data_IF_656820006543
#
_entry.id   IF_656820006543
#
_cell.length_a   1.000
_cell.length_b   1.000
_cell.length_c   1.000
_cell.angle_alpha   90.00
_cell.angle_beta   90.00
_cell.angle_gamma   90.00
#
_symmetry.space_group_name_H-M   'P 1'
#
loop_
_entity.id
_entity.type
_entity.pdbx_description
1 polymer ?
#
# COMPACT_ATOMS: atom_id res chain seq x y z
N UNK A 1 33.96 6.60 16.12
CA UNK A 1 35.00 7.85 15.84
C UNK A 1 34.52 9.09 15.00
N UNK A 2 34.32 9.45 15.42
CA UNK A 2 34.24 11.12 15.22
C UNK A 2 34.80 11.48 14.04
N UNK A 3 34.16 12.82 12.80
CA UNK A 3 34.69 13.78 12.37
C UNK A 3 33.66 14.41 11.46
N UNK A 4 33.36 15.64 11.97
CA UNK A 4 32.82 16.92 11.69
C UNK A 4 33.36 17.35 10.68
N UNK A 5 32.86 18.17 9.69
CA UNK A 5 33.80 19.32 9.36
C UNK A 5 32.55 20.14 7.97
N UNK A 6 32.36 21.23 8.81
CA UNK A 6 31.78 22.70 8.37
C UNK A 6 33.01 23.32 7.76
N UNK A 7 32.57 23.59 6.55
CA UNK A 7 33.41 24.68 5.48
C UNK A 7 32.33 26.07 4.96
N UNK A 8 31.80 26.99 5.50
CA UNK A 8 31.20 27.93 5.03
C UNK A 8 32.66 28.63 4.06
N UNK A 9 32.24 29.33 2.62
CA UNK A 9 32.98 30.20 2.11
C UNK A 9 32.01 31.53 2.07
N UNK A 10 32.40 32.77 2.00
CA UNK A 10 32.23 34.10 1.99
C UNK A 10 33.41 34.94 1.37
N UNK A 11 32.88 35.35 0.26
CA UNK A 11 34.30 37.24 -0.02
C UNK A 11 33.13 37.29 -1.09
N UNK A 12 32.66 38.91 -0.73
CA UNK A 12 33.63 39.94 -0.63
C UNK A 12 33.89 40.37 -2.40
N UNK A 13 33.03 41.62 -2.86
CA UNK A 13 33.46 43.32 -2.88
C UNK A 13 34.10 43.71 -3.63
N UNK A 14 33.90 44.59 -4.19
CA UNK A 14 34.34 45.91 -5.05
C UNK A 14 34.20 46.27 -6.08
N UNK A 15 33.23 47.40 -6.66
CA UNK A 15 33.85 47.76 -7.74
C UNK A 15 33.08 49.24 -7.63
N UNK A 16 33.51 50.48 -7.75
CA UNK A 16 33.02 51.85 -7.72
C UNK A 16 33.24 52.23 -9.50
N UNK A 17 32.25 53.06 -9.69
CA UNK A 17 33.04 53.52 -10.84
C UNK A 17 31.58 55.01 -11.33
N UNK A 18 32.01 56.05 -11.24
CA UNK A 18 30.85 57.23 -11.28
C UNK A 18 31.25 57.47 -12.88
N UNK A 19 29.95 58.28 -13.71
CA UNK A 19 30.14 58.79 -14.79
C UNK A 19 29.04 59.84 -14.90
N UNK A 20 29.57 61.04 -14.84
CA UNK A 20 28.17 61.75 -15.22
C UNK A 20 28.13 62.35 -16.52
N UNK A 21 26.99 61.77 -16.72
CA UNK A 21 26.32 62.29 -18.04
C UNK A 21 25.37 63.14 -17.78
N UNK A 22 25.44 64.57 -18.29
CA UNK A 22 24.24 65.32 -18.75
C UNK A 22 23.43 65.35 -20.02
N UNK A 23 22.24 64.96 -20.43
CA UNK A 23 21.29 64.90 -21.12
C UNK A 23 20.11 65.16 -21.32
N UNK A 24 20.16 66.39 -21.81
CA UNK A 24 18.78 66.97 -21.88
C UNK A 24 18.13 66.97 -22.76
N UNK A 25 17.13 65.69 -22.77
CA UNK A 25 16.73 64.88 -24.22
C UNK A 25 15.07 65.32 -23.60
N UNK A 26 14.01 66.35 -24.14
CA UNK A 26 12.62 66.36 -24.51
C UNK A 26 11.84 65.48 -24.93
N UNK A 27 11.45 64.22 -24.36
CA UNK A 27 10.65 63.26 -24.58
C UNK A 27 9.46 62.93 -24.51
N UNK A 28 8.94 63.19 -25.56
CA UNK A 28 6.91 62.90 -25.01
C UNK A 28 6.79 61.57 -24.48
N UNK A 29 5.84 62.00 -23.10
CA UNK A 29 5.40 60.75 -22.55
C UNK A 29 4.65 59.94 -23.01
N UNK A 30 4.75 58.51 -23.54
CA UNK A 30 4.35 57.72 -23.71
C UNK A 30 4.15 56.60 -22.38
N UNK A 31 2.83 56.84 -21.98
CA UNK A 31 2.65 55.97 -21.05
C UNK A 31 3.07 54.53 -20.87
N UNK A 32 3.31 53.89 -19.96
CA UNK A 32 3.63 52.66 -19.81
C UNK A 32 2.48 51.93 -20.82
N UNK A 33 2.54 51.30 -22.19
CA UNK A 33 1.63 49.98 -22.76
C UNK A 33 1.28 49.02 -21.57
N UNK A 34 0.52 49.01 -21.43
CA UNK A 34 -0.83 47.98 -21.03
C UNK A 34 0.59 46.60 -21.47
N UNK A 35 0.97 45.76 -20.57
CA UNK A 35 1.03 44.30 -20.74
C UNK A 35 0.41 43.68 -21.09
N UNK A 36 0.40 42.94 -21.74
CA UNK A 36 -0.70 41.39 -22.48
C UNK A 36 -0.74 40.69 -21.96
N UNK A 37 -1.79 40.44 -21.49
CA UNK A 37 -2.65 39.42 -20.46
C UNK A 37 -1.50 38.05 -20.41
N UNK A 38 -1.12 38.26 -19.27
CA UNK A 38 -0.67 36.84 -19.25
C UNK A 38 -1.53 35.59 -19.68
N UNK A 39 -0.75 34.68 -20.72
CA UNK A 39 -1.23 33.50 -21.06
C UNK A 39 -1.90 32.68 -20.06
N UNK A 40 -3.11 32.01 -20.32
CA UNK A 40 -3.92 31.13 -19.04
C UNK A 40 -2.64 30.24 -18.60
N UNK A 41 -2.43 29.64 -17.19
CA UNK A 41 -1.93 28.55 -17.00
C UNK A 41 -2.37 27.79 -17.75
N UNK A 42 -1.42 26.46 -18.02
CA UNK A 42 -1.30 25.39 -18.81
C UNK A 42 -2.63 24.26 -17.99
N UNK A 43 -3.69 23.81 -18.13
CA UNK A 43 -4.24 23.24 -17.04
C UNK A 43 -3.37 21.72 -17.55
N UNK A 44 -3.65 21.01 -15.75
CA UNK A 44 -3.11 20.12 -15.42
C UNK A 44 -3.41 18.93 -16.47
N UNK A 45 -2.63 17.93 -16.83
CA UNK A 45 -3.00 16.92 -17.03
C UNK A 45 -4.12 15.77 -16.34
N UNK A 46 -4.85 15.47 -17.24
CA UNK A 46 -5.61 14.34 -16.44
C UNK A 46 -4.74 13.36 -15.78
N UNK A 47 -5.35 12.64 -14.41
CA UNK A 47 -4.76 12.02 -13.77
C UNK A 47 -5.65 10.97 -13.14
N UNK A 48 -4.74 9.97 -12.95
CA UNK A 48 -5.65 8.67 -12.97
C UNK A 48 -5.73 8.89 -11.10
N UNK A 49 -6.78 8.78 -10.56
CA UNK A 49 -6.86 9.11 -9.04
C UNK A 49 -7.65 8.30 -8.38
N UNK A 50 -7.37 7.80 -7.10
CA UNK A 50 -8.10 7.46 -6.07
C UNK A 50 -9.66 7.84 -5.56
N UNK A 51 -11.20 6.97 -5.14
CA UNK A 51 -11.47 7.69 -4.48
C UNK A 51 -11.06 7.68 -3.09
N UNK A 52 -12.19 8.75 -2.80
CA UNK A 52 -11.93 9.33 -1.23
C UNK A 52 -11.49 7.83 -0.41
N UNK A 53 -10.45 7.86 0.76
CA UNK A 53 -10.82 6.75 1.24
C UNK A 53 -9.81 5.72 0.87
N UNK A 54 -9.11 5.40 -0.43
CA UNK A 54 -8.64 4.33 -1.15
C UNK A 54 -7.33 4.85 -0.91
N UNK A 55 -6.62 3.98 -0.80
CA UNK A 55 -4.77 3.63 -0.85
C UNK A 55 -4.32 4.15 -2.05
N UNK A 56 -3.27 5.23 -2.76
CA UNK A 56 -3.11 5.19 -4.26
C UNK A 56 -1.59 4.48 -4.23
N UNK A 57 -1.70 4.14 -5.06
CA UNK A 57 -0.23 2.93 -5.62
C UNK A 57 0.02 3.20 -7.08
N UNK A 58 1.14 4.00 -7.34
CA UNK A 58 1.87 3.92 -8.82
C UNK A 58 2.61 2.70 -8.88
N UNK A 59 2.33 2.12 -9.82
CA UNK A 59 2.66 0.50 -9.69
C UNK A 59 4.02 0.70 -10.95
N UNK A 60 4.96 -0.54 -11.51
CA UNK A 60 6.13 -0.13 -12.29
C UNK A 60 5.72 -0.14 -13.74
N UNK A 61 4.39 -0.44 -14.27
CA UNK A 61 3.77 -0.26 -14.93
C UNK A 61 3.07 1.24 -15.38
N UNK A 62 2.79 1.66 -14.84
CA UNK A 62 2.60 3.15 -14.69
C UNK A 62 0.93 2.93 -14.58
N UNK A 63 0.63 2.29 -14.00
CA UNK A 63 -0.85 1.75 -13.78
C UNK A 63 -1.22 2.19 -12.04
N UNK A 64 -2.05 3.23 -12.01
CA UNK A 64 -2.89 3.61 -10.77
C UNK A 64 -3.62 2.75 -10.44
N UNK A 65 -3.15 2.08 -9.22
CA UNK A 65 -4.22 1.23 -8.18
C UNK A 65 -4.13 1.30 -6.98
N UNK A 66 -5.26 1.58 -6.74
CA UNK A 66 -6.27 1.98 -5.70
C UNK A 66 -7.00 0.84 -4.54
N UNK A 67 -6.22 0.37 -3.49
CA UNK A 67 -6.54 -0.22 -2.35
C UNK A 67 -7.34 0.79 -1.44
N UNK A 68 -8.47 -0.60 -0.86
CA UNK A 68 -9.09 -0.06 -0.06
C UNK A 68 -9.17 -0.93 0.97
N UNK A 69 -8.96 -0.52 2.30
CA UNK A 69 -9.02 -1.73 3.57
C UNK A 69 -10.56 -1.89 4.46
N UNK A 70 -11.02 -2.91 4.08
CA UNK A 70 -12.59 -3.01 4.08
C UNK A 70 -12.93 -3.36 6.05
N UNK A 71 -13.43 -3.53 6.64
CA UNK A 71 -13.71 -4.37 7.98
C UNK A 71 -15.09 -4.87 7.63
N UNK A 72 -15.24 -6.69 7.74
CA UNK A 72 -16.19 -7.03 7.60
C UNK A 72 -17.44 -6.80 8.30
N UNK A 73 -18.61 -7.25 7.98
CA UNK A 73 -19.99 -6.64 8.91
C UNK A 73 -20.06 -7.23 10.08
N UNK A 74 -19.39 -8.31 10.26
CA UNK A 74 -19.69 -9.66 11.09
C UNK A 74 -18.41 -9.27 12.48
N UNK A 75 -18.74 -9.21 13.00
CA UNK A 75 -17.59 -9.12 14.78
C UNK A 75 -17.06 -10.66 15.11
N UNK A 76 -17.52 -11.86 15.18
CA UNK A 76 -16.79 -13.20 15.40
C UNK A 76 -16.05 -13.77 14.16
N UNK A 77 -15.65 -12.88 13.60
CA UNK A 77 -14.54 -13.19 12.62
C UNK A 77 -14.52 -14.07 11.57
N UNK A 78 -15.96 -14.68 11.27
CA UNK A 78 -16.18 -15.58 10.43
C UNK A 78 -16.70 -14.95 9.11
N UNK A 79 -15.45 -15.01 8.63
CA UNK A 79 -15.62 -14.06 6.89
C UNK A 79 -14.75 -14.97 6.49
N UNK A 80 -15.14 -15.52 5.33
CA UNK A 80 -14.29 -16.06 4.14
C UNK A 80 -13.94 -15.43 3.32
N UNK A 81 -13.04 -15.99 2.40
CA UNK A 81 -12.36 -15.18 1.00
C UNK A 81 -13.30 -14.87 0.04
N UNK A 82 -14.07 -15.82 -0.14
CA UNK A 82 -15.63 -15.56 -0.80
C UNK A 82 -16.21 -14.35 0.05
N UNK A 83 -16.61 -14.30 1.01
CA UNK A 83 -17.48 -13.61 1.30
C UNK A 83 -16.29 -11.92 1.30
N UNK A 84 -15.29 -12.15 1.59
CA UNK A 84 -14.56 -10.91 1.03
C UNK A 84 -14.16 -9.95 -0.70
N UNK A 85 -14.26 -11.23 -1.54
CA UNK A 85 -14.35 -10.84 -2.69
C UNK A 85 -16.02 -10.50 -2.85
N UNK A 86 -17.07 -10.74 -2.18
CA UNK A 86 -18.42 -9.84 -2.49
C UNK A 86 -18.43 -8.53 -2.46
N UNK A 87 -18.05 -8.80 -1.09
CA UNK A 87 -17.66 -7.25 -0.44
C UNK A 87 -16.75 -6.19 -1.08
N UNK A 88 -15.92 -6.77 -1.90
CA UNK A 88 -14.73 -6.02 -2.96
C UNK A 88 -15.99 -6.04 -4.23
N UNK A 89 -16.60 -6.89 -4.82
CA UNK A 89 -17.39 -6.64 -6.03
C UNK A 89 -18.46 -5.45 -5.83
N UNK A 90 -19.11 -5.46 -4.65
CA UNK A 90 -19.69 -4.44 -4.46
C UNK A 90 -19.60 -2.90 -4.19
N UNK A 91 -18.25 -2.97 -4.12
CA UNK A 91 -17.47 -1.86 -4.25
C UNK A 91 -16.87 -1.50 -5.89
N UNK A 92 -16.99 -2.38 -7.13
CA UNK A 92 -16.70 -2.14 -8.42
C UNK A 92 -15.38 -2.86 -8.30
N UNK A 93 -14.81 -3.20 -7.25
CA UNK A 93 -13.19 -3.66 -7.03
C UNK A 93 -13.40 -5.43 -6.81
N UNK A 94 -12.11 -6.00 -6.46
CA UNK A 94 -11.67 -7.03 -6.94
C UNK A 94 -10.62 -7.35 -5.09
N UNK A 95 -10.88 -8.45 -4.64
CA UNK A 95 -9.76 -9.00 -3.83
C UNK A 95 -8.37 -8.77 -4.28
N UNK A 96 -7.22 -7.55 -3.73
CA UNK A 96 -6.19 -7.05 -4.02
C UNK A 96 -5.10 -8.38 -3.92
N UNK A 97 -4.22 -8.14 -5.09
CA UNK A 97 -2.81 -8.90 -4.67
C UNK A 97 -2.01 -7.38 -3.99
N UNK A 98 -0.91 -7.91 -3.79
CA UNK A 98 0.49 -7.17 -3.27
C UNK A 98 1.46 -7.01 -4.58
N UNK A 99 1.90 -5.92 -5.01
CA UNK A 99 2.79 -5.50 -6.53
C UNK A 99 4.32 -6.16 -5.48
N UNK A 100 4.14 -5.31 -4.54
CA UNK A 100 5.52 -5.03 -3.77
C UNK A 100 5.57 -5.17 -2.26
N UNK A 101 6.72 -4.60 -1.44
CA UNK A 101 6.51 -4.31 0.18
C UNK A 101 5.87 -3.07 0.13
N UNK A 102 6.01 -1.87 -0.31
CA UNK A 102 5.23 -0.82 -0.10
C UNK A 102 4.14 -1.04 -0.18
N UNK A 103 3.18 -1.50 -1.16
CA UNK A 103 1.78 -2.02 -1.13
C UNK A 103 1.08 -3.11 0.34
N UNK A 104 2.17 -4.10 0.54
CA UNK A 104 1.86 -4.91 1.62
C UNK A 104 2.16 -4.39 2.97
N UNK A 105 3.03 -3.30 3.23
CA UNK A 105 3.14 -3.17 4.87
C UNK A 105 2.78 -1.35 5.08
N UNK A 106 2.53 -0.75 3.51
CA UNK A 106 0.94 0.58 3.74
C UNK A 106 0.02 -0.09 4.05
N UNK A 107 -0.66 -1.42 3.53
CA UNK A 107 -1.88 -1.93 4.15
C UNK A 107 -1.67 -2.31 5.55
N UNK A 108 -0.47 -2.98 5.86
CA UNK A 108 -0.76 -3.72 7.30
C UNK A 108 -0.73 -2.81 8.06
N UNK A 109 -0.01 -1.66 8.01
CA UNK A 109 0.52 -0.37 8.97
C UNK A 109 -1.12 0.26 9.20
N UNK A 110 -1.80 0.52 8.03
CA UNK A 110 -3.42 0.72 8.28
C UNK A 110 -3.93 0.05 9.17
N UNK A 111 -4.65 -1.07 8.61
CA UNK A 111 -4.71 -2.18 9.22
C UNK A 111 -4.49 -2.19 10.83
N UNK A 112 -3.08 -2.22 10.93
CA UNK A 112 -2.85 -2.50 12.75
C UNK A 112 -2.85 -1.32 13.45
N UNK A 113 -3.51 -0.30 12.89
CA UNK A 113 -3.68 1.49 13.68
C UNK A 113 -5.65 0.60 13.31
N UNK A 114 -6.27 0.59 12.28
CA UNK A 114 -7.62 0.32 13.08
C UNK A 114 -8.04 -0.71 14.33
N UNK A 115 -6.89 -2.37 13.79
CA UNK A 115 -6.69 -3.35 14.89
C UNK A 115 -6.16 -2.99 16.70
N UNK A 116 -5.81 -1.82 16.59
CA UNK A 116 -5.42 -1.44 17.74
C UNK A 116 -6.73 -0.51 18.33
N UNK A 117 -7.34 0.42 17.60
CA UNK A 117 -8.64 1.35 18.17
C UNK A 117 -9.41 -0.07 18.28
N UNK A 118 -9.47 -0.72 17.64
CA UNK A 118 -10.78 -2.05 18.21
C UNK A 118 -10.69 -2.75 19.19
N UNK A 119 -9.04 -2.73 19.95
CA UNK A 119 -8.78 -3.22 21.44
C UNK A 119 -8.44 -4.28 20.85
N UNK A 120 -7.97 -5.10 19.38
CA UNK A 120 -7.18 -5.75 19.41
C UNK A 120 -6.28 -6.18 18.88
N UNK A 121 -5.36 -7.41 19.29
CA UNK A 121 -3.94 -7.17 19.51
C UNK A 121 -3.98 -8.32 18.17
N UNK A 122 -4.37 -9.10 17.30
CA UNK A 122 -4.42 -9.63 15.98
C UNK A 122 -5.49 -10.11 15.39
N UNK A 123 -5.06 -10.54 13.90
CA UNK A 123 -6.35 -10.22 13.07
C UNK A 123 -6.06 -10.45 11.33
N UNK A 124 -6.53 -11.58 10.91
CA UNK A 124 -6.32 -11.86 9.50
C UNK A 124 -6.91 -10.73 8.31
N UNK A 125 -6.22 -10.53 7.64
CA UNK A 125 -6.38 -10.07 6.30
C UNK A 125 -6.66 -10.74 4.93
N UNK A 126 -8.07 -10.71 4.62
CA UNK A 126 -8.05 -11.25 3.40
C UNK A 126 -7.31 -10.27 2.07
N UNK A 127 -6.52 -11.51 1.19
CA UNK A 127 -5.78 -11.25 -0.31
C UNK A 127 -6.79 -11.88 -1.06
N UNK A 128 -6.65 -11.47 -2.26
CA UNK A 128 -6.48 -11.91 -3.96
C UNK A 128 -5.52 -12.86 -4.38
N UNK A 129 -5.93 -14.19 -3.44
CA UNK A 129 -5.19 -15.15 -4.01
C UNK A 129 -5.45 -16.70 -3.45
N UNK A 130 -4.74 -17.18 -4.54
CA UNK A 130 -5.17 -18.84 -4.90
C UNK A 130 -3.55 -19.23 -4.81
N UNK A 131 -3.52 -20.82 -4.46
CA UNK A 131 -2.82 -22.36 -4.61
C UNK A 131 -2.96 -22.17 -6.28
N UNK A 132 -1.31 -21.99 -6.71
CA UNK A 132 -1.35 -22.51 -8.06
C UNK A 132 -1.55 -23.85 -8.46
N UNK A 133 -1.94 -24.47 -9.59
CA UNK A 133 -2.24 -25.48 -10.06
C UNK A 133 -1.40 -26.57 -9.89
N UNK A 134 -1.92 -27.61 -9.23
CA UNK A 134 -0.35 -28.76 -8.96
C UNK A 134 0.15 -28.30 -7.17
N UNK A 135 0.34 -27.42 -7.06
CA UNK A 135 0.80 -26.83 -5.31
C UNK A 135 0.06 -26.87 -4.13
N UNK A 136 -0.64 -28.14 -4.23
CA UNK A 136 -1.54 -27.92 -3.13
C UNK A 136 -0.75 -28.76 -1.66
N UNK A 137 0.55 -29.37 -2.12
CA UNK A 137 1.26 -29.90 -1.19
C UNK A 137 2.89 -29.05 -0.78
N UNK A 138 3.33 -29.43 0.54
CA UNK A 138 4.53 -29.26 1.15
C UNK A 138 6.11 -28.88 0.11
N UNK A 139 5.64 -29.59 -1.15
CA UNK A 139 6.82 -29.60 -1.81
C UNK A 139 6.93 -28.17 -2.83
N UNK A 140 5.94 -27.37 -2.89
CA UNK A 140 6.16 -26.30 -3.51
C UNK A 140 6.59 -24.92 -2.89
N UNK A 141 7.52 -24.11 -3.24
CA UNK A 141 8.33 -23.39 -3.10
C UNK A 141 7.65 -21.86 -2.32
N UNK A 142 8.27 -21.21 -1.74
CA UNK A 142 7.32 -19.75 -1.27
C UNK A 142 6.59 -18.84 -2.49
N UNK A 143 7.28 -18.83 -3.41
CA UNK A 143 7.01 -17.95 -4.65
C UNK A 143 6.54 -18.94 -5.69
N UNK A 144 6.40 -19.93 -5.53
CA UNK A 144 5.40 -20.79 -6.52
C UNK A 144 4.23 -21.72 -5.95
N UNK A 145 4.13 -21.44 -5.11
CA UNK A 145 2.57 -22.09 -4.26
C UNK A 145 1.45 -21.44 -4.72
N UNK A 146 1.88 -19.97 -4.56
CA UNK A 146 0.15 -18.86 -4.73
C UNK A 146 0.65 -17.74 -6.03
N UNK A 147 -0.77 -17.15 -6.41
CA UNK A 147 -0.80 -16.97 -7.65
C UNK A 147 -1.63 -15.78 -7.08
N UNK A 148 -1.94 -14.46 -7.19
CA UNK A 148 -2.67 -12.98 -7.28
C UNK A 148 -3.63 -13.14 -8.23
N UNK A 149 -4.97 -13.59 -7.75
CA UNK A 149 -6.37 -13.44 -8.23
C UNK A 149 -6.77 -11.89 -8.97
N UNK A 150 -6.35 -11.05 -8.83
CA UNK A 150 -6.91 -9.93 -9.22
C UNK A 150 -6.49 -9.47 -10.63
N UNK A 151 -5.93 -9.83 -11.43
CA UNK A 151 -6.13 -9.75 -12.74
C UNK A 151 -4.64 -8.73 -13.54
N UNK A 152 -4.12 -7.63 -12.21
CA UNK A 152 -3.71 -7.06 -12.50
C UNK A 152 -1.92 -6.75 -11.27
N UNK A 153 -2.38 -7.68 -10.71
CA UNK A 153 -0.87 -7.93 -9.84
C UNK A 153 0.02 -9.04 -10.17
N UNK A 154 1.20 -8.61 -10.92
CA UNK A 154 1.88 -9.81 -11.44
C UNK A 154 3.29 -9.75 -10.23
N UNK A 155 3.75 -11.00 -10.81
CA UNK A 155 4.75 -11.26 -10.06
C UNK A 155 5.01 -11.91 -8.41
N UNK A 156 5.60 -12.27 -8.02
CA UNK A 156 6.25 -12.04 -6.55
C UNK A 156 6.49 -11.79 -5.70
N UNK A 157 7.21 -10.77 -5.58
CA UNK A 157 7.30 -9.33 -4.68
C UNK A 157 6.78 -8.94 -3.97
N UNK A 158 5.65 -9.06 -4.15
CA UNK A 158 4.84 -8.97 -2.83
C UNK A 158 3.71 -9.89 -1.51
N UNK A 159 4.97 -10.82 -2.40
CA UNK A 159 4.74 -12.58 -0.92
C UNK A 159 6.03 -12.36 -0.41
N UNK A 160 5.35 -12.39 1.02
CA UNK A 160 6.49 -12.10 2.22
C UNK A 160 5.82 -13.29 3.58
N UNK A 161 6.06 -14.36 3.33
CA UNK A 161 5.71 -15.30 4.31
C UNK A 161 6.20 -15.45 5.84
N UNK A 162 5.63 -15.48 6.47
CA UNK A 162 5.54 -16.12 8.47
C UNK A 162 6.76 -16.86 8.22
N UNK A 163 7.36 -17.02 9.34
CA UNK A 163 8.23 -18.34 9.39
C UNK A 163 7.67 -19.42 9.53
N UNK A 164 7.79 -20.49 8.49
CA UNK A 164 7.80 -21.74 8.16
C UNK A 164 6.28 -21.95 7.01
N UNK A 165 6.10 -20.59 6.70
CA UNK A 165 5.16 -20.46 5.82
C UNK A 165 5.73 -20.51 4.11
N UNK A 166 4.79 -20.46 3.27
CA UNK A 166 3.68 -21.34 3.09
C UNK A 166 3.60 -22.71 3.65
N UNK A 167 2.85 -23.04 4.41
CA UNK A 167 2.99 -24.67 5.20
C UNK A 167 2.49 -25.55 4.41
N UNK A 168 3.21 -27.07 4.66
CA UNK A 168 2.66 -28.01 3.98
C UNK A 168 1.20 -29.15 4.49
N UNK A 169 0.82 -28.19 5.35
CA UNK A 169 -0.47 -28.63 5.54
C UNK A 169 -1.22 -28.62 4.25
N UNK A 170 -2.16 -30.03 4.14
CA UNK A 170 -3.15 -30.18 3.19
C UNK A 170 -4.35 -30.01 3.99
N UNK A 171 -5.25 -29.00 3.48
CA UNK A 171 -6.69 -29.17 3.94
C UNK A 171 -7.50 -29.76 3.50
N UNK A 172 -8.45 -30.93 3.58
CA UNK A 172 -9.02 -31.99 2.81
C UNK A 172 -10.21 -31.05 2.10
N UNK A 173 -10.25 -31.08 0.80
CA UNK A 173 -11.91 -30.87 0.39
C UNK A 173 -11.74 -29.27 0.22
N UNK A 174 -10.53 -28.61 0.56
CA UNK A 174 -10.57 -26.77 0.64
C UNK A 174 -9.12 -26.60 -0.49
N UNK A 175 -9.29 -25.36 -1.61
CA UNK A 175 -8.53 -24.65 -2.16
C UNK A 175 -7.84 -24.02 -0.49
N UNK A 176 -6.31 -23.73 -0.59
CA UNK A 176 -5.91 -22.94 -0.10
C UNK A 176 -5.44 -21.21 -0.38
N UNK A 177 -5.52 -20.65 0.60
CA UNK A 177 -5.73 -19.08 0.38
C UNK A 177 -4.45 -18.56 1.00
N UNK A 178 -4.21 -17.33 1.32
CA UNK A 178 -3.00 -16.69 1.93
C UNK A 178 -3.62 -15.09 2.64
N UNK A 179 -4.28 -15.12 4.07
CA UNK A 179 -4.25 -14.07 4.66
C UNK A 179 -3.26 -13.13 4.83
N UNK A 180 -2.77 -12.18 4.96
CA UNK A 180 -1.98 -11.16 5.56
C UNK A 180 -2.35 -10.67 7.37
N UNK A 181 -1.26 -11.29 7.79
CA UNK A 181 -1.21 -11.72 9.10
C UNK A 181 -0.80 -10.22 9.78
N UNK A 182 -1.92 -9.69 10.43
CA UNK A 182 -1.98 -8.50 11.17
C UNK A 182 -1.26 -8.54 12.88
N UNK A 183 -0.72 -7.85 12.91
CA UNK A 183 0.01 -8.47 14.80
C UNK A 183 0.27 -7.53 15.58
N UNK A 184 0.02 -7.00 16.72
CA UNK A 184 0.30 -6.22 17.29
C UNK A 184 2.19 -6.43 17.84
N UNK A 185 3.47 -5.18 17.74
CA UNK A 185 4.47 -5.82 18.16
C UNK A 185 4.46 -6.13 19.67
N UNK A 186 3.50 -6.05 20.61
CA UNK A 186 3.49 -5.63 21.81
C UNK A 186 2.23 -7.27 22.60
N UNK A 187 2.26 -8.20 21.39
CA UNK A 187 0.73 -9.26 20.89
C UNK A 187 1.99 -9.93 22.26
N UNK A 188 0.46 -10.45 23.13
CA UNK A 188 0.41 -11.58 24.21
C UNK A 188 -0.78 -12.55 23.77
N UNK A 189 -0.27 -13.65 23.64
CA UNK A 189 -1.83 -14.49 23.65
C UNK A 189 -2.71 -15.04 24.32
N UNK A 190 -4.03 -14.48 24.02
CA UNK A 190 -5.31 -14.40 25.15
C UNK A 190 -5.75 -16.15 24.41
N UNK A 191 -7.16 -16.27 24.78
CA UNK A 191 -7.99 -17.31 24.63
C UNK A 191 -8.02 -17.05 23.10
N UNK A 192 -7.92 -18.42 22.35
CA UNK A 192 -7.97 -19.39 21.08
C UNK A 192 -6.74 -18.63 19.93
N UNK A 193 -5.45 -17.99 20.99
CA UNK A 193 -3.95 -17.53 20.28
C UNK A 193 -3.11 -18.02 20.47
N UNK A 194 -2.26 -18.00 19.93
CA UNK A 194 -0.86 -19.04 20.21
C UNK A 194 -0.04 -17.92 20.39
N UNK A 195 0.72 -18.33 21.44
CA UNK A 195 1.77 -17.91 21.83
C UNK A 195 3.24 -17.67 20.65
N UNK A 196 3.28 -18.62 20.28
CA UNK A 196 4.24 -19.19 18.93
C UNK A 196 3.97 -18.10 17.91
N UNK A 197 2.72 -17.47 17.55
CA UNK A 197 2.72 -15.94 16.96
C UNK A 197 3.74 -14.84 16.93
N UNK A 198 4.03 -14.51 18.04
CA UNK A 198 5.12 -13.59 18.41
C UNK A 198 6.57 -13.65 17.96
N UNK A 199 6.63 -15.19 17.17
CA UNK A 199 7.81 -15.54 17.01
C UNK A 199 7.72 -16.01 15.45
N UNK A 200 6.71 -16.44 14.89
CA UNK A 200 6.63 -16.56 13.28
C UNK A 200 6.20 -15.58 12.68
N UNK A 201 5.47 -14.70 12.96
CA UNK A 201 4.90 -13.29 11.81
C UNK A 201 5.37 -12.39 12.50
N UNK A 202 5.88 -11.42 11.87
CA UNK A 202 5.95 -9.61 11.69
C UNK A 202 4.56 -9.02 11.55
N UNK A 203 4.19 -8.04 11.73
CA UNK A 203 2.97 -7.22 11.07
C UNK A 203 3.33 -7.55 9.46
N UNK A 204 2.54 -7.72 9.13
CA UNK A 204 1.95 -7.89 7.20
C UNK A 204 2.60 -9.03 6.82
N UNK A 205 2.93 -9.97 7.50
CA UNK A 205 3.76 -11.22 6.65
C UNK A 205 2.01 -12.18 6.38
N UNK A 206 2.25 -12.76 5.39
CA UNK A 206 1.59 -13.58 4.87
C UNK A 206 1.49 -15.11 5.70
N UNK A 207 0.24 -15.83 5.55
CA UNK A 207 0.00 -16.64 6.17
C UNK A 207 -1.13 -17.61 5.69
N UNK A 208 -0.46 -18.98 5.34
CA UNK A 208 -1.34 -20.23 4.44
C UNK A 208 -2.41 -20.18 5.38
N UNK A 209 -3.58 -20.07 4.66
CA UNK A 209 -4.56 -20.21 5.63
C UNK A 209 -5.89 -20.55 4.74
N UNK A 210 -6.87 -21.53 5.52
CA UNK A 210 -8.37 -22.04 5.09
C UNK A 210 -9.11 -21.00 4.63
N UNK A 211 -9.46 -20.92 3.13
CA UNK A 211 -10.02 -20.29 2.62
C UNK A 211 -11.66 -19.92 3.27
N UNK A 212 -11.87 -20.79 4.15
CA UNK A 212 -13.71 -20.71 4.98
C UNK A 212 -12.76 -20.35 6.24
N UNK A 213 -13.91 -19.94 6.84
CA UNK A 213 -13.38 -19.47 8.51
C UNK A 213 -14.58 -20.54 8.70
N UNK A 214 -14.23 -21.03 9.99
CA UNK A 214 -13.52 -20.06 11.66
C UNK A 214 -11.79 -20.86 11.23
N UNK A 215 -11.18 -20.17 11.04
CA UNK A 215 -9.51 -20.18 12.08
C UNK A 215 -9.36 -19.26 12.25
N UNK A 216 -7.95 -19.52 13.36
CA UNK A 216 -7.44 -18.54 14.23
C UNK A 216 -6.06 -18.13 13.55
N UNK A 217 -6.18 -16.99 13.23
CA UNK A 217 -6.08 -15.55 13.59
C UNK A 217 -7.64 -15.26 13.03
N UNK A 218 -8.92 -15.42 13.41
CA UNK A 218 -9.59 -14.25 12.88
C UNK A 218 -9.70 -13.34 12.21
N UNK A 219 -10.65 -13.71 11.21
CA UNK A 219 -10.38 -12.07 9.98
C UNK A 219 -11.28 -11.14 10.32
N UNK A 220 -10.27 -9.82 10.50
CA UNK A 220 -10.82 -8.43 10.56
C UNK A 220 -10.67 -7.74 9.71
N UNK A 221 -10.16 -7.54 8.75
CA UNK A 221 -10.22 -6.97 7.40
C UNK A 221 -10.39 -8.01 6.46
N UNK A 222 -10.43 -6.73 4.76
CA UNK A 222 -10.14 -7.33 3.75
C UNK A 222 -9.67 -5.95 2.85
N UNK A 223 -8.82 -6.38 2.10
CA UNK A 223 -8.33 -5.20 0.82
C UNK A 223 -8.81 -5.52 -0.20
N UNK A 224 -9.46 -4.60 -0.86
CA UNK A 224 -10.05 -4.44 -1.87
C UNK A 224 -9.43 -3.49 -3.29
N UNK A 225 -9.01 -3.96 -4.29
CA UNK A 225 -8.11 -3.37 -5.08
C UNK A 225 -9.34 -2.75 -6.68
N UNK A 226 -8.50 -1.62 -7.15
CA UNK A 226 -9.22 -1.68 -8.31
C UNK A 226 -8.35 -0.27 -9.62
N UNK A 227 -8.24 -0.30 -10.44
CA UNK A 227 -7.35 0.98 -11.20
C UNK A 227 -7.94 2.02 -10.93
N UNK A 228 -7.23 3.13 -10.85
CA UNK A 228 -7.41 4.42 -10.90
C UNK A 228 -7.85 5.00 -11.43
N UNK A 229 -9.26 6.01 -11.44
CA UNK A 229 -10.24 6.39 -12.80
C UNK A 229 -9.12 7.74 -13.02
N UNK A 230 -9.91 8.11 -14.47
CA UNK A 230 -9.27 9.94 -14.83
C UNK A 230 -10.00 10.91 -14.61
N UNK A 231 -9.61 11.89 -13.78
CA UNK A 231 -10.42 12.98 -13.38
C UNK A 231 -9.43 13.97 -14.21
#
# INVERSE_FOLDING_TARGET
GSFSSSESWSSEEHGHGHGHGHGHGNGHGHGPRPRPPRPPRPTPAPRNECDAGWMRFERPNGLIWCIFLGVPGVTNGYFSQHDAQVACSALGATLTGYQNDNERMTVANEALKRLTTMGRQVGGLWLGNTNTAGCRVANCGPFTTFQWTDGYTTGVAGFKWGVGEPDGLNWPGSTACAQQFIISPNFVAGANEYASWKTHFVNGDLDKYQCTSPAYPFTRFYACGKVGVRR
#
